data_IF_437044756213
#
_entry.id   IF_437044756213
#
_cell.length_a   1.000
_cell.length_b   1.000
_cell.length_c   1.000
_cell.angle_alpha   90.00
_cell.angle_beta   90.00
_cell.angle_gamma   90.00
#
_symmetry.space_group_name_H-M   'P 1'
#
loop_
_entity.id
_entity.type
_entity.pdbx_description
1 polymer ?
#
# COMPACT_ATOMS: atom_id res chain seq x y z
N UNK A 1 -73.50 29.73 51.70
CA UNK A 1 -73.78 28.96 50.79
C UNK A 1 -72.76 28.92 49.53
N UNK A 2 -71.87 27.52 49.90
CA UNK A 2 -70.51 27.84 49.46
C UNK A 2 -70.51 26.94 48.10
N UNK A 3 -70.31 27.61 46.53
CA UNK A 3 -70.22 27.30 44.96
C UNK A 3 -68.39 26.01 45.18
N UNK A 4 -68.58 24.94 44.80
CA UNK A 4 -67.65 24.54 44.26
C UNK A 4 -66.97 24.55 43.05
N UNK A 5 -65.45 25.24 43.80
CA UNK A 5 -64.67 25.42 42.38
C UNK A 5 -64.05 23.92 41.37
N UNK A 6 -64.53 23.62 40.63
CA UNK A 6 -64.12 22.84 39.57
C UNK A 6 -62.79 22.69 38.83
N UNK A 7 -61.87 22.31 39.01
CA UNK A 7 -60.87 21.98 38.03
C UNK A 7 -60.57 21.74 37.03
N UNK A 8 -60.17 22.16 35.91
CA UNK A 8 -59.69 21.57 34.80
C UNK A 8 -58.53 21.41 34.65
N UNK A 9 -58.28 20.08 34.35
CA UNK A 9 -56.72 19.44 33.95
C UNK A 9 -56.46 19.42 32.45
N UNK A 10 -55.52 20.05 32.41
CA UNK A 10 -54.94 20.49 30.86
C UNK A 10 -53.83 19.61 30.57
N UNK A 11 -54.58 18.29 29.71
CA UNK A 11 -53.43 17.08 29.43
C UNK A 11 -52.80 17.95 28.60
N UNK A 12 -51.51 18.00 28.81
CA UNK A 12 -50.26 18.54 27.56
C UNK A 12 -49.80 17.21 26.70
N UNK A 13 -49.96 17.19 26.09
CA UNK A 13 -49.78 16.28 24.91
C UNK A 13 -48.19 16.40 24.27
N UNK A 14 -47.34 15.78 25.08
CA UNK A 14 -46.19 16.04 24.65
C UNK A 14 -45.99 14.68 22.86
N UNK A 15 -45.95 15.83 21.66
CA UNK A 15 -45.54 14.80 20.70
C UNK A 15 -44.17 14.84 20.66
N UNK A 16 -43.36 13.77 21.04
CA UNK A 16 -42.14 13.40 20.56
C UNK A 16 -42.30 13.15 19.10
N UNK A 17 -41.60 14.20 18.31
CA UNK A 17 -40.85 14.25 17.01
C UNK A 17 -39.50 13.70 16.77
N UNK A 18 -39.88 12.17 16.59
CA UNK A 18 -38.89 11.58 15.75
C UNK A 18 -38.12 12.06 14.78
N UNK A 19 -36.94 12.56 14.81
CA UNK A 19 -36.42 12.95 13.60
C UNK A 19 -35.59 11.99 13.10
N UNK A 20 -35.58 11.63 11.74
CA UNK A 20 -35.40 10.70 10.93
C UNK A 20 -33.62 10.64 11.14
N UNK A 21 -33.36 9.11 11.93
CA UNK A 21 -32.16 8.98 11.60
C UNK A 21 -31.84 9.02 10.41
N UNK A 22 -30.68 10.18 9.95
CA UNK A 22 -30.25 10.10 8.62
C UNK A 22 -29.10 8.62 8.50
N UNK A 23 -29.68 7.80 7.91
CA UNK A 23 -28.93 6.75 7.02
C UNK A 23 -27.55 7.44 6.82
N UNK A 24 -26.50 7.16 7.50
CA UNK A 24 -25.12 7.49 6.65
C UNK A 24 -24.86 6.55 5.47
N UNK A 25 -25.08 7.35 4.88
CA UNK A 25 -24.71 6.77 3.24
C UNK A 25 -23.42 5.87 3.49
N UNK A 26 -23.45 4.13 3.50
CA UNK A 26 -21.81 3.54 3.67
C UNK A 26 -21.54 4.03 2.64
N UNK A 27 -19.75 3.90 2.26
CA UNK A 27 -19.28 4.66 1.39
C UNK A 27 -19.50 3.27 0.72
N UNK A 28 -19.01 3.26 -0.88
CA UNK A 28 -19.20 2.07 -1.54
C UNK A 28 -17.77 1.65 -1.40
N UNK A 29 -17.49 0.62 -1.88
CA UNK A 29 -15.68 -0.26 -2.10
C UNK A 29 -15.13 0.98 -3.63
N UNK A 30 -15.48 1.17 -4.32
CA UNK A 30 -14.74 2.30 -5.10
C UNK A 30 -14.22 3.26 -4.28
N UNK A 31 -15.17 4.06 -3.28
CA UNK A 31 -15.42 5.39 -3.11
C UNK A 31 -14.19 5.26 -1.64
N UNK A 32 -13.95 4.08 -1.29
CA UNK A 32 -13.22 3.79 -0.36
C UNK A 32 -11.80 3.62 -0.62
N UNK A 33 -11.34 2.84 -1.95
CA UNK A 33 -10.30 2.91 -2.44
C UNK A 33 -9.87 3.87 -2.81
N UNK A 34 -10.52 5.22 -3.34
CA UNK A 34 -10.38 6.53 -4.02
C UNK A 34 -9.67 7.32 -2.51
N UNK A 35 -10.28 7.16 -1.59
CA UNK A 35 -9.45 7.72 -0.13
C UNK A 35 -8.43 6.84 -0.29
N UNK A 36 -8.39 5.71 -0.17
CA UNK A 36 -6.92 4.76 0.07
C UNK A 36 -5.89 6.04 -1.20
N UNK A 37 -6.57 6.02 -2.39
CA UNK A 37 -5.17 6.58 -3.07
C UNK A 37 -5.33 7.97 -3.26
N UNK A 38 -6.29 8.81 -2.69
CA UNK A 38 -5.91 10.15 -2.32
C UNK A 38 -5.28 10.46 -0.66
N UNK A 39 -4.48 9.81 -0.46
CA UNK A 39 -3.91 10.00 1.28
C UNK A 39 -2.68 10.57 0.88
N UNK A 40 -2.64 11.71 1.65
CA UNK A 40 -1.40 12.11 2.36
C UNK A 40 0.16 11.41 2.14
N UNK A 41 0.82 11.01 1.73
CA UNK A 41 2.22 10.03 1.52
C UNK A 41 3.59 10.77 1.69
N UNK A 42 2.94 12.38 1.55
CA UNK A 42 4.25 13.37 1.52
C UNK A 42 4.92 13.63 0.12
N UNK A 43 5.04 14.71 -0.17
CA UNK A 43 5.57 15.39 -1.76
C UNK A 43 7.06 15.17 -1.71
N UNK A 44 7.30 14.79 -0.99
CA UNK A 44 9.31 14.83 -0.41
C UNK A 44 9.46 13.58 0.19
N UNK A 45 10.07 12.12 0.37
CA UNK A 45 10.03 11.81 1.31
C UNK A 45 11.56 11.24 1.04
N UNK A 46 11.90 10.72 2.72
CA UNK A 46 13.35 9.92 2.41
C UNK A 46 13.38 8.66 3.48
N UNK A 47 14.18 7.68 3.62
CA UNK A 47 13.94 6.56 4.69
C UNK A 47 15.39 5.51 4.80
N UNK A 48 15.81 4.86 5.36
CA UNK A 48 16.18 4.07 5.29
C UNK A 48 15.55 2.73 5.54
N UNK A 49 15.93 1.79 5.06
CA UNK A 49 15.01 0.58 5.12
C UNK A 49 15.77 -0.43 5.04
N UNK A 50 15.52 -1.70 6.11
CA UNK A 50 16.24 -2.58 6.65
C UNK A 50 15.11 -3.98 5.88
N UNK A 51 15.43 -4.30 5.20
CA UNK A 51 14.52 -6.07 4.61
C UNK A 51 15.28 -7.13 4.78
N UNK A 52 14.46 -7.93 5.44
CA UNK A 52 15.29 -9.20 5.91
C UNK A 52 14.01 -10.09 5.35
N UNK A 53 14.90 -11.35 4.39
CA UNK A 53 14.49 -12.34 3.16
C UNK A 53 14.96 -13.49 4.26
N UNK A 54 13.61 -14.45 4.38
CA UNK A 54 13.37 -15.60 5.44
C UNK A 54 13.02 -16.57 4.46
N UNK A 55 14.21 -17.52 4.19
CA UNK A 55 13.66 -18.81 3.13
C UNK A 55 12.99 -19.88 4.28
N UNK A 56 12.31 -20.83 3.44
CA UNK A 56 11.79 -21.94 4.29
C UNK A 56 12.81 -22.74 5.37
N UNK A 57 13.72 -22.56 5.51
CA UNK A 57 14.87 -23.55 6.29
C UNK A 57 14.97 -21.98 6.96
N UNK A 58 14.47 -20.84 7.76
CA UNK A 58 14.28 -19.63 8.16
C UNK A 58 15.96 -19.03 8.06
N UNK A 59 16.74 -19.46 7.26
CA UNK A 59 17.50 -18.77 6.45
C UNK A 59 17.27 -17.51 6.30
N UNK A 60 18.33 -16.46 7.23
CA UNK A 60 17.94 -15.09 7.02
C UNK A 60 19.13 -14.10 6.30
N UNK A 61 18.62 -13.13 5.21
CA UNK A 61 19.25 -12.13 4.72
C UNK A 61 18.95 -11.28 4.82
N UNK A 62 19.75 -10.34 5.68
CA UNK A 62 19.75 -8.83 5.52
C UNK A 62 20.60 -7.99 4.60
N UNK A 63 19.05 -6.73 4.45
CA UNK A 63 19.31 -5.77 3.05
C UNK A 63 19.48 -4.44 3.43
N UNK A 64 20.46 -3.47 3.86
CA UNK A 64 20.09 -2.29 3.75
C UNK A 64 20.19 -1.22 2.56
N UNK A 65 18.47 -0.59 2.64
CA UNK A 65 18.62 0.35 1.79
C UNK A 65 18.53 1.92 1.88
N UNK A 66 18.68 2.25 1.36
CA UNK A 66 17.96 4.43 1.06
C UNK A 66 17.44 4.52 -0.13
N UNK A 67 16.33 5.27 0.53
CA UNK A 67 15.24 5.43 -0.44
C UNK A 67 14.54 7.24 -0.12
N UNK A 68 14.11 6.94 -1.42
CA UNK A 68 13.89 8.94 -1.98
C UNK A 68 12.80 8.76 -2.63
N UNK A 69 11.52 9.37 -2.46
CA UNK A 69 10.64 9.95 -3.04
C UNK A 69 10.35 11.47 -3.44
N UNK A 70 9.69 11.56 -4.29
CA UNK A 70 8.81 13.20 -4.55
C UNK A 70 7.76 13.19 -6.02
N UNK A 71 6.64 13.58 -5.79
CA UNK A 71 6.05 14.32 -6.61
C UNK A 71 6.42 15.06 -7.11
N UNK A 72 5.58 14.98 -8.59
CA UNK A 72 5.98 15.46 -10.16
C UNK A 72 4.81 15.65 -10.59
N UNK A 73 3.84 16.38 -10.04
CA UNK A 73 2.30 17.46 -10.67
C UNK A 73 1.78 15.66 -9.99
N UNK A 74 0.66 15.15 -10.63
CA UNK A 74 0.13 13.70 -10.44
C UNK A 74 0.69 12.65 -10.62
N UNK A 75 2.54 12.40 -11.41
CA UNK A 75 3.08 11.29 -10.83
C UNK A 75 4.01 11.37 -9.77
N UNK A 76 4.41 9.80 -9.63
CA UNK A 76 5.10 10.00 -8.74
C UNK A 76 6.73 9.26 -9.26
N UNK A 77 8.33 9.94 -8.14
CA UNK A 77 8.79 8.87 -8.81
C UNK A 77 9.56 8.92 -7.32
N UNK A 78 10.04 7.52 -7.48
CA UNK A 78 11.21 7.25 -6.33
C UNK A 78 12.87 6.32 -6.99
N UNK A 79 13.52 6.11 -5.94
CA UNK A 79 14.96 5.87 -6.49
C UNK A 79 15.22 5.07 -5.10
N UNK A 80 15.94 4.10 -4.98
CA UNK A 80 16.51 3.48 -3.92
C UNK A 80 17.89 2.59 -3.83
N UNK A 81 18.76 2.39 -3.04
CA UNK A 81 19.91 2.62 -3.64
C UNK A 81 19.95 1.21 -1.94
N UNK A 82 20.44 -0.04 -2.39
CA UNK A 82 21.23 -1.06 -1.90
C UNK A 82 22.56 -0.73 -0.90
N UNK A 83 22.93 -0.32 0.41
CA UNK A 83 23.93 -0.19 1.04
C UNK A 83 24.78 -0.77 1.45
N UNK A 84 24.14 -2.40 1.43
CA UNK A 84 24.96 -3.46 2.18
C UNK A 84 23.85 -5.30 2.04
N UNK A 85 24.23 -6.33 2.16
CA UNK A 85 25.86 -6.32 1.95
C UNK A 85 26.24 -6.43 0.30
N UNK A 86 27.32 -6.73 0.61
CA UNK A 86 28.70 -6.08 -0.66
C UNK A 86 28.06 -6.77 -1.95
N UNK A 87 27.20 -7.91 -1.65
CA UNK A 87 26.73 -9.19 -3.12
C UNK A 87 25.57 -8.04 -3.54
N UNK A 88 24.96 -6.80 -2.77
CA UNK A 88 24.09 -6.49 -3.54
C UNK A 88 23.97 -5.08 -3.26
N UNK A 89 25.41 -4.38 -2.67
CA UNK A 89 26.00 -3.05 -2.84
C UNK A 89 26.09 -1.98 -3.86
N UNK A 90 25.66 -0.87 -3.63
CA UNK A 90 25.22 -0.46 -4.88
C UNK A 90 24.33 -0.43 -6.01
N UNK A 91 23.46 -1.56 -5.82
CA UNK A 91 22.35 -1.90 -6.47
C UNK A 91 21.63 -0.82 -6.14
N UNK A 92 20.86 0.19 -7.72
CA UNK A 92 19.91 1.08 -7.43
C UNK A 92 18.50 0.52 -8.16
N UNK A 93 17.62 1.08 -7.78
CA UNK A 93 16.09 1.07 -8.58
C UNK A 93 15.51 2.16 -8.47
N UNK A 94 15.25 2.75 -9.74
CA UNK A 94 14.62 3.49 -9.78
C UNK A 94 12.71 3.39 -10.64
N UNK A 95 12.18 4.29 -10.18
CA UNK A 95 10.61 4.47 -10.86
C UNK A 95 10.14 5.17 -11.03
N UNK A 96 9.61 5.37 -12.16
CA UNK A 96 8.53 6.50 -12.61
C UNK A 96 7.26 5.90 -12.35
N UNK A 97 6.29 6.02 -12.09
CA UNK A 97 4.61 6.07 -11.66
C UNK A 97 4.11 7.18 -12.05
N UNK A 98 3.54 6.86 -12.90
CA UNK A 98 2.69 7.46 -13.87
C UNK A 98 0.85 7.64 -13.32
N UNK A 99 0.22 8.53 -12.82
CA UNK A 99 -1.18 8.74 -12.81
C UNK A 99 -1.97 8.59 -14.10
N UNK A 100 -1.33 8.50 -14.86
CA UNK A 100 -2.22 8.11 -16.38
C UNK A 100 -2.32 7.14 -16.41
N UNK A 101 -3.59 6.36 -16.36
CA UNK A 101 -3.95 4.61 -16.41
C UNK A 101 -3.58 4.12 -17.70
N UNK A 102 -3.12 5.22 -18.93
CA UNK A 102 -2.88 4.61 -19.88
C UNK A 102 -1.70 4.51 -20.60
N UNK A 103 -0.52 4.90 -19.73
CA UNK A 103 0.88 5.15 -19.46
C UNK A 103 1.35 3.92 -18.88
N UNK A 104 2.36 3.30 -19.57
CA UNK A 104 3.05 2.38 -18.59
C UNK A 104 4.15 2.69 -17.19
N UNK A 105 4.32 2.42 -16.47
CA UNK A 105 5.13 2.96 -15.44
C UNK A 105 6.32 2.68 -16.14
N UNK A 106 7.49 2.92 -15.57
CA UNK A 106 8.66 3.24 -16.27
C UNK A 106 9.76 2.67 -15.15
N UNK A 107 10.26 1.41 -15.24
CA UNK A 107 11.34 1.00 -13.42
C UNK A 107 12.62 0.85 -14.34
N UNK A 108 13.49 0.89 -13.62
CA UNK A 108 14.94 0.32 -13.88
C UNK A 108 15.89 0.10 -12.72
N UNK A 109 16.48 -0.79 -13.19
CA UNK A 109 17.28 -1.68 -12.06
C UNK A 109 18.85 -1.27 -12.52
N UNK A 110 19.72 -0.89 -12.27
CA UNK A 110 21.00 -0.77 -12.13
C UNK A 110 21.72 -2.43 -10.96
N UNK A 111 22.46 -2.62 -12.12
CA UNK A 111 23.26 -3.83 -11.29
C UNK A 111 25.11 -3.39 -11.21
N UNK A 112 25.80 -2.99 -10.39
CA UNK A 112 26.90 -2.92 -10.60
C UNK A 112 27.75 -3.86 -10.88
N UNK A 113 27.09 -5.19 -10.33
CA UNK A 113 28.19 -6.36 -10.84
C UNK A 113 28.38 -6.58 -12.53
N UNK A 114 26.99 -6.00 -13.08
CA UNK A 114 27.55 -6.06 -14.51
C UNK A 114 27.24 -4.93 -15.43
N UNK A 115 27.83 -3.75 -14.31
CA UNK A 115 28.19 -2.30 -14.57
C UNK A 115 26.96 -2.03 -16.14
N UNK A 116 25.54 -2.23 -15.36
CA UNK A 116 24.27 -2.52 -16.78
C UNK A 116 23.17 -1.92 -15.75
N UNK A 117 22.18 -1.19 -16.68
CA UNK A 117 20.67 -0.98 -16.26
C UNK A 117 20.08 -1.62 -17.03
N UNK A 118 19.19 -1.55 -16.15
CA UNK A 118 18.41 -3.05 -17.18
C UNK A 118 16.15 -1.95 -17.15
N UNK A 119 16.01 -1.62 -18.06
CA UNK A 119 14.41 -1.42 -17.80
C UNK A 119 13.58 -2.81 -17.70
N UNK A 120 12.71 -2.58 -17.23
CA UNK A 120 11.95 -3.49 -16.41
C UNK A 120 10.67 -3.30 -17.03
N UNK A 121 10.53 -4.68 -18.12
CA UNK A 121 9.32 -4.99 -19.32
C UNK A 121 8.28 -4.87 -18.52
N UNK A 122 7.14 -4.38 -18.71
CA UNK A 122 5.67 -4.61 -18.13
C UNK A 122 5.38 -6.19 -18.08
N UNK A 123 5.93 -6.64 -19.28
CA UNK A 123 5.47 -8.59 -18.89
C UNK A 123 6.82 -9.11 -17.39
N UNK A 124 7.88 -8.43 -17.42
CA UNK A 124 8.60 -8.80 -16.03
C UNK A 124 8.55 -8.74 -14.27
N UNK A 125 7.27 -7.19 -14.66
CA UNK A 125 7.26 -6.47 -13.37
C UNK A 125 6.26 -7.62 -12.12
N UNK A 126 5.80 -8.99 -12.22
CA UNK A 126 5.31 -9.76 -11.72
C UNK A 126 6.26 -10.52 -10.95
N UNK A 127 7.76 -10.57 -11.85
CA UNK A 127 8.84 -11.10 -11.34
C UNK A 127 9.38 -10.58 -9.41
N UNK A 128 10.15 -11.25 -8.82
CA UNK A 128 10.32 -10.99 -7.27
C UNK A 128 11.21 -9.81 -7.60
N UNK A 129 10.72 -8.88 -6.63
CA UNK A 129 11.62 -7.72 -6.50
C UNK A 129 12.88 -8.14 -5.73
N UNK A 130 14.13 -8.16 -5.80
CA UNK A 130 15.43 -8.73 -5.48
C UNK A 130 15.17 -9.77 -4.69
N UNK A 131 14.48 -10.92 -5.18
CA UNK A 131 14.48 -12.13 -4.61
C UNK A 131 13.55 -12.13 -3.23
N UNK A 132 12.76 -11.06 -3.04
CA UNK A 132 11.28 -10.88 -1.61
C UNK A 132 10.87 -11.25 -2.47
N UNK A 133 9.53 -11.28 -1.00
CA UNK A 133 7.99 -11.56 -1.80
C UNK A 133 7.29 -10.19 -2.30
N UNK A 134 8.17 -9.40 -2.17
CA UNK A 134 7.52 -8.12 -3.06
C UNK A 134 7.75 -8.76 -4.68
N UNK A 135 7.20 -7.95 -5.85
CA UNK A 135 7.16 -8.21 -7.11
C UNK A 135 7.93 -6.79 -7.55
N UNK A 136 8.20 -6.29 -8.55
CA UNK A 136 8.64 -5.19 -9.09
C UNK A 136 7.05 -4.07 -9.37
N UNK A 137 6.19 -5.03 -9.74
CA UNK A 137 4.17 -4.63 -9.89
C UNK A 137 3.94 -3.92 -8.25
N UNK A 138 4.95 -4.44 -7.19
CA UNK A 138 4.17 -4.11 -6.12
C UNK A 138 5.03 -2.58 -5.61
N UNK A 139 5.71 -2.46 -6.75
CA UNK A 139 6.67 -0.87 -6.17
C UNK A 139 5.82 0.35 -6.83
N UNK A 140 4.75 0.49 -7.66
CA UNK A 140 3.99 1.01 -7.92
C UNK A 140 2.67 1.06 -7.55
N UNK A 141 2.11 2.30 -7.53
CA UNK A 141 0.35 2.31 -7.29
C UNK A 141 -0.23 1.56 -8.53
N UNK A 142 -1.76 1.48 -8.30
CA UNK A 142 -2.68 0.72 -8.84
C UNK A 142 -3.88 1.92 -9.55
N UNK A 143 -3.45 1.65 -10.57
CA UNK A 143 -4.61 2.53 -11.37
C UNK A 143 -5.97 2.23 -11.13
N UNK A 144 -6.75 2.60 -10.37
CA UNK A 144 -8.20 2.59 -9.69
C UNK A 144 -9.26 2.19 -10.98
N UNK A 145 -8.87 2.74 -12.09
CA UNK A 145 -9.62 2.16 -13.41
C UNK A 145 -9.56 0.67 -13.44
N UNK A 146 -8.17 -0.11 -13.43
CA UNK A 146 -7.62 -0.88 -14.14
C UNK A 146 -8.63 -2.25 -13.21
N UNK A 147 -9.36 -1.63 -11.70
CA UNK A 147 -9.75 -2.67 -11.09
C UNK A 147 -11.24 -2.67 -10.80
N UNK A 148 -11.34 -3.63 -10.59
CA UNK A 148 -13.20 -3.40 -9.84
C UNK A 148 -13.43 -4.35 -8.14
N UNK A 149 -13.90 -3.22 -7.97
CA UNK A 149 -14.11 -3.13 -6.09
C UNK A 149 -15.29 -3.76 -5.50
N UNK A 150 -15.21 -4.64 -4.74
CA UNK A 150 -16.34 -5.18 -3.85
C UNK A 150 -16.40 -5.51 -2.57
N UNK A 151 -16.91 -4.64 -1.76
CA UNK A 151 -16.90 -4.58 -0.12
C UNK A 151 -17.56 -6.21 0.18
N UNK A 152 -17.40 -6.77 0.64
CA UNK A 152 -17.14 -7.80 1.00
C UNK A 152 -17.83 -7.97 2.50
N UNK A 153 -17.41 -7.00 3.52
CA UNK A 153 -17.98 -6.92 5.20
C UNK A 153 -17.23 -5.97 5.55
N UNK A 154 -17.40 -5.43 7.05
CA UNK A 154 -17.02 -4.72 7.74
C UNK A 154 -16.37 -6.12 8.83
N UNK A 155 -15.23 -5.87 9.37
CA UNK A 155 -14.26 -6.34 9.89
C UNK A 155 -13.24 -5.75 11.02
N UNK A 156 -12.69 -6.33 11.72
CA UNK A 156 -11.33 -5.76 12.66
C UNK A 156 -10.10 -6.42 12.08
N UNK A 157 -8.63 -5.79 12.19
CA UNK A 157 -7.83 -6.41 12.21
C UNK A 157 -6.71 -5.82 13.03
N UNK A 158 -6.29 -6.04 13.99
CA UNK A 158 -5.02 -5.94 14.98
C UNK A 158 -5.98 -4.94 16.17
N UNK A 159 -7.73 -5.21 16.22
CA UNK A 159 -8.22 -4.03 17.28
C UNK A 159 -8.69 -2.57 16.38
N UNK A 160 -8.69 -2.94 15.07
CA UNK A 160 -8.93 -1.92 14.52
C UNK A 160 -10.28 -1.82 13.22
N UNK A 161 -11.07 -1.25 13.56
CA UNK A 161 -12.24 -1.51 12.55
C UNK A 161 -11.88 -1.57 11.05
N UNK A 162 -12.43 -2.10 10.03
CA UNK A 162 -11.60 -2.27 8.78
C UNK A 162 -13.06 -2.72 8.03
N UNK A 163 -12.57 -1.79 6.71
CA UNK A 163 -13.42 -2.78 5.44
C UNK A 163 -12.67 -3.68 4.58
N UNK A 164 -12.91 -5.24 4.68
CA UNK A 164 -12.75 -5.83 3.74
C UNK A 164 -13.07 -5.72 2.29
N UNK A 165 -12.13 -5.81 0.98
CA UNK A 165 -12.66 -5.14 0.11
C UNK A 165 -12.24 -6.33 -1.17
N UNK A 166 -12.62 -7.13 -1.96
CA UNK A 166 -12.10 -7.40 -3.20
C UNK A 166 -11.81 -6.72 -4.01
N UNK A 167 -10.52 -6.70 -4.71
CA UNK A 167 -9.93 -6.15 -5.81
C UNK A 167 -9.40 -7.47 -6.73
N UNK A 168 -10.41 -7.23 -8.28
CA UNK A 168 -9.88 -7.92 -9.25
C UNK A 168 -9.89 -7.48 -10.92
N UNK A 169 -8.42 -7.33 -11.17
CA UNK A 169 -7.98 -6.62 -12.40
C UNK A 169 -9.31 -6.66 -13.35
N UNK A 170 -9.61 -5.72 -13.96
CA UNK A 170 -10.51 -5.74 -14.93
C UNK A 170 -9.99 -6.06 -16.66
N UNK A 171 -8.63 -6.38 -16.58
CA UNK A 171 -8.07 -7.29 -17.94
C UNK A 171 -7.55 -8.44 -17.37
N UNK A 172 -6.61 -9.29 -18.50
CA UNK A 172 -5.82 -9.98 -18.22
C UNK A 172 -4.02 -9.10 -18.54
N UNK A 173 -4.06 -8.32 -18.88
CA UNK A 173 -2.62 -7.88 -19.47
C UNK A 173 -2.28 -7.06 -17.46
N UNK A 174 -3.12 -6.63 -16.71
CA UNK A 174 -2.93 -6.57 -15.60
C UNK A 174 -2.42 -7.45 -14.75
N UNK A 175 -3.54 -8.48 -14.73
CA UNK A 175 -3.07 -10.07 -14.18
C UNK A 175 -1.61 -10.40 -14.44
N UNK A 176 -1.14 -10.37 -15.64
CA UNK A 176 0.08 -11.02 -16.23
C UNK A 176 1.31 -9.59 -15.59
N UNK A 177 0.79 -8.60 -15.67
CA UNK A 177 1.60 -7.40 -14.89
C UNK A 177 2.09 -7.55 -13.50
N UNK A 178 1.31 -7.51 -12.65
CA UNK A 178 0.61 -7.58 -11.43
C UNK A 178 1.14 -8.91 -10.86
N UNK A 179 0.95 -10.14 -11.84
CA UNK A 179 0.72 -11.70 -11.59
C UNK A 179 0.02 -11.65 -10.42
N UNK A 180 -1.21 -10.95 -10.26
CA UNK A 180 -2.07 -11.45 -8.90
C UNK A 180 -3.85 -11.58 -9.99
N UNK A 181 -4.18 -12.79 -9.67
CA UNK A 181 -5.48 -12.82 -10.23
C UNK A 181 -6.52 -12.22 -9.23
N UNK A 182 -6.71 -11.83 -8.14
CA UNK A 182 -7.45 -11.32 -7.64
C UNK A 182 -6.26 -10.68 -6.41
N UNK A 183 -6.65 -9.81 -5.05
CA UNK A 183 -6.39 -9.44 -3.96
C UNK A 183 -7.82 -9.42 -3.06
N UNK A 184 -7.77 -9.74 -1.36
CA UNK A 184 -8.66 -9.24 -0.46
C UNK A 184 -7.85 -8.10 0.20
N UNK A 185 -8.23 -6.83 0.46
CA UNK A 185 -7.53 -5.93 1.36
C UNK A 185 -8.55 -5.32 2.08
N UNK A 186 -7.57 -5.22 3.41
CA UNK A 186 -8.33 -4.87 4.43
C UNK A 186 -7.94 -3.04 4.52
N UNK A 187 -8.67 -2.19 4.64
CA UNK A 187 -8.82 -1.08 4.93
C UNK A 187 -9.18 -0.51 6.23
N UNK A 188 -8.21 0.33 6.77
CA UNK A 188 -8.60 0.70 8.25
C UNK A 188 -9.27 2.16 8.41
N UNK A 189 -10.81 2.05 8.88
CA UNK A 189 -11.70 2.63 8.80
C UNK A 189 -11.21 4.47 9.19
N UNK A 190 -10.21 4.65 9.57
CA UNK A 190 -9.96 5.79 10.81
C UNK A 190 -8.84 6.87 10.14
N UNK A 191 -8.27 5.77 8.94
CA UNK A 191 -7.03 6.67 8.53
C UNK A 191 -7.13 5.80 7.13
N UNK A 192 -7.85 4.66 6.34
CA UNK A 192 -7.92 4.67 5.06
C UNK A 192 -6.54 3.70 4.40
N UNK A 193 -5.61 3.61 5.49
CA UNK A 193 -4.52 2.56 5.42
C UNK A 193 -4.75 1.07 4.69
N UNK A 194 -4.33 0.94 3.83
CA UNK A 194 -4.37 -1.09 3.52
C UNK A 194 -3.26 -1.38 4.45
N UNK A 195 -4.03 -2.22 5.62
CA UNK A 195 -2.62 -2.71 6.78
C UNK A 195 -2.89 -4.38 6.50
N UNK A 196 -3.94 -5.11 5.76
CA UNK A 196 -3.46 -6.50 5.28
C UNK A 196 -4.10 -6.26 3.80
N UNK A 197 -3.64 -7.40 3.40
CA UNK A 197 -4.29 -7.79 2.14
C UNK A 197 -3.74 -9.32 1.93
N UNK A 198 -4.20 -10.13 1.28
CA UNK A 198 -4.38 -11.38 0.57
C UNK A 198 -4.14 -11.34 -1.08
N UNK A 199 -3.11 -11.29 -1.79
CA UNK A 199 -3.28 -12.19 -2.71
C UNK A 199 -3.28 -13.17 -3.38
N UNK A 200 -3.71 -13.46 -4.49
CA UNK A 200 -4.00 -14.62 -5.27
C UNK A 200 -3.05 -15.12 -6.90
N UNK A 201 -1.95 -15.27 -6.27
CA UNK A 201 -1.07 -15.56 -7.60
C UNK A 201 -1.67 -16.58 -8.74
N UNK A 202 -1.33 -15.69 -9.67
CA UNK A 202 -1.54 -16.59 -11.26
C UNK A 202 -1.16 -17.72 -11.52
N UNK A 203 0.14 -17.61 -10.85
CA UNK A 203 1.08 -18.78 -11.11
C UNK A 203 1.58 -19.81 -10.13
N UNK A 204 1.47 -21.20 -9.80
CA UNK A 204 2.05 -22.04 -9.10
C UNK A 204 1.12 -22.23 -7.73
N UNK A 205 -0.30 -21.69 -8.55
CA UNK A 205 -1.45 -22.23 -6.58
C UNK A 205 -0.38 -21.24 -5.51
N UNK A 206 -0.46 -20.52 -5.21
CA UNK A 206 0.29 -19.50 -4.09
C UNK A 206 -0.48 -18.44 -3.70
N UNK A 207 -0.49 -17.69 -2.49
CA UNK A 207 -0.90 -17.25 -1.77
C UNK A 207 0.25 -16.18 -1.21
N UNK A 208 0.02 -14.94 -1.74
CA UNK A 208 0.66 -14.05 -1.18
C UNK A 208 0.09 -13.05 0.89
N UNK A 209 0.37 -13.19 1.59
CA UNK A 209 -0.13 -11.99 2.69
C UNK A 209 0.98 -10.99 2.90
N UNK A 210 0.25 -9.89 2.90
CA UNK A 210 1.01 -8.92 3.54
C UNK A 210 -0.06 -8.65 4.70
N UNK A 211 1.20 -7.86 5.43
CA UNK A 211 0.51 -7.00 7.34
C UNK A 211 1.20 -6.16 7.54
N UNK A 212 1.09 -5.19 8.28
CA UNK A 212 1.75 -3.97 8.02
C UNK A 212 1.84 -4.39 9.99
N UNK A 213 2.85 -4.51 10.40
CA UNK A 213 3.14 -4.81 11.70
C UNK A 213 3.32 -3.36 12.39
N UNK A 214 3.60 -2.32 11.59
CA UNK A 214 3.10 -1.26 12.64
C UNK A 214 3.13 0.05 12.25
N UNK A 215 2.12 1.00 12.27
CA UNK A 215 1.57 2.14 11.69
C UNK A 215 1.79 3.07 12.74
N UNK A 216 2.40 3.97 12.33
CA UNK A 216 3.27 5.68 12.76
C UNK A 216 2.54 6.68 12.26
N UNK A 217 2.22 7.55 12.80
CA UNK A 217 2.38 9.23 12.16
C UNK A 217 3.74 9.72 12.37
N UNK A 218 4.01 10.33 11.22
CA UNK A 218 5.09 10.88 11.34
C UNK A 218 4.79 12.33 10.62
N UNK A 219 4.78 13.29 11.54
CA UNK A 219 4.73 14.62 10.87
C UNK A 219 3.33 15.16 10.26
N UNK A 220 2.63 13.90 10.75
CA UNK A 220 0.86 13.81 10.11
C UNK A 220 0.99 13.10 9.22
N UNK A 221 1.60 12.35 8.98
CA UNK A 221 1.18 10.92 7.52
C UNK A 221 1.85 9.80 8.57
N UNK A 222 0.68 9.08 7.75
CA UNK A 222 0.34 7.62 8.14
C UNK A 222 1.68 6.87 7.44
N UNK A 223 2.40 6.01 8.03
CA UNK A 223 3.75 5.08 7.86
C UNK A 223 3.61 3.86 8.39
N UNK A 224 3.68 2.75 7.52
CA UNK A 224 3.88 1.63 7.97
C UNK A 224 5.45 1.61 7.81
N UNK A 225 6.06 1.34 9.01
CA UNK A 225 7.22 1.25 9.45
C UNK A 225 7.41 -0.21 9.81
N UNK A 226 6.55 -1.04 9.60
CA UNK A 226 6.95 -2.57 10.23
C UNK A 226 6.01 -2.89 9.17
N UNK A 227 6.56 -4.11 8.36
CA UNK A 227 5.96 -4.42 7.07
C UNK A 227 6.42 -6.36 7.02
N UNK A 228 5.05 -6.81 6.79
CA UNK A 228 5.98 -8.31 6.48
C UNK A 228 5.07 -8.81 5.37
N UNK A 229 5.74 -9.19 3.93
CA UNK A 229 4.94 -10.11 3.15
C UNK A 229 5.46 -11.78 3.44
N UNK A 230 4.61 -12.24 2.81
CA UNK A 230 4.95 -14.19 3.24
C UNK A 230 4.35 -14.84 1.79
N UNK A 231 4.86 -15.66 1.08
CA UNK A 231 4.85 -16.87 0.04
C UNK A 231 4.30 -18.20 0.51
N UNK A 232 2.79 -18.48 0.36
CA UNK A 232 2.69 -19.71 0.76
C UNK A 232 1.70 -20.26 -0.26
N UNK A 233 2.09 -22.31 -0.19
CA UNK A 233 1.46 -22.76 -0.47
C UNK A 233 0.78 -23.60 -0.05
N UNK A 234 -0.83 -24.16 -0.19
CA UNK A 234 -1.22 -24.46 0.86
C UNK A 234 -0.69 -23.83 2.40
N UNK A 235 -0.51 -24.68 2.96
CA UNK A 235 -0.19 -24.82 4.48
C UNK A 235 1.35 -24.60 4.81
N UNK A 236 2.11 -24.74 4.20
CA UNK A 236 3.20 -24.42 3.49
C UNK A 236 3.78 -23.28 3.53
N UNK A 237 4.78 -22.44 4.29
CA UNK A 237 5.90 -21.09 4.17
C UNK A 237 6.59 -21.05 3.58
N UNK A 238 6.80 -20.47 2.35
CA UNK A 238 7.95 -20.72 1.01
C UNK A 238 9.12 -19.77 1.44
N UNK A 239 8.46 -18.77 1.39
CA UNK A 239 9.41 -17.28 2.07
C UNK A 239 8.53 -16.22 2.85
N UNK A 240 9.70 -15.44 3.59
CA UNK A 240 8.82 -13.95 3.95
C UNK A 240 9.82 -13.05 3.83
N UNK A 241 9.38 -11.63 3.86
CA UNK A 241 10.20 -10.49 3.68
C UNK A 241 9.93 -9.57 4.91
N UNK A 242 10.55 -9.37 5.56
CA UNK A 242 10.28 -8.25 6.49
C UNK A 242 10.73 -6.76 5.91
N UNK A 243 10.17 -5.68 6.24
CA UNK A 243 10.95 -4.35 6.29
C UNK A 243 10.39 -3.27 7.25
N UNK A 244 11.42 -2.92 6.91
CA UNK A 244 11.53 -1.97 8.66
C UNK A 244 12.13 -0.51 8.03
N UNK A 245 10.92 0.36 7.90
CA UNK A 245 11.39 1.77 7.04
C UNK A 245 11.81 2.24 8.61
N UNK A 246 13.19 2.95 8.60
CA UNK A 246 14.11 3.74 9.96
C UNK A 246 14.36 5.12 9.21
N UNK A 247 14.40 6.21 10.10
CA UNK A 247 14.62 7.71 9.56
C UNK A 247 13.85 8.05 8.76
N UNK A 248 12.50 7.92 9.00
CA UNK A 248 11.41 8.73 7.46
C UNK A 248 11.40 9.78 7.82
N UNK A 249 11.40 11.03 6.96
CA UNK A 249 11.56 12.47 6.76
C UNK A 249 10.67 12.59 5.54
N UNK A 250 9.49 13.24 5.64
CA UNK A 250 8.83 14.15 4.48
C UNK A 250 9.49 15.61 4.19
N UNK A 251 8.74 16.14 3.37
CA UNK A 251 9.51 17.87 3.16
C UNK A 251 10.86 18.42 2.63
N UNK A 252 11.52 17.72 2.79
CA UNK A 252 12.92 17.75 2.31
C UNK A 252 12.82 17.37 0.92
N UNK A 253 13.15 18.70 -0.17
CA UNK A 253 13.42 18.48 -1.17
C UNK A 253 14.75 18.34 -1.48
N UNK A 254 14.76 17.13 -2.17
CA UNK A 254 15.55 16.56 -3.02
C UNK A 254 16.17 17.52 -4.79
N UNK A 255 17.70 17.11 -4.91
CA UNK A 255 17.82 17.55 -6.29
C UNK A 255 17.19 17.28 -7.55
N UNK A 256 16.17 17.63 -8.51
CA UNK A 256 16.21 16.75 -9.80
C UNK A 256 17.23 16.05 -10.50
N UNK A 257 18.57 16.01 -9.67
CA UNK A 257 19.47 15.38 -10.53
C UNK A 257 19.47 13.84 -10.03
N UNK A 258 18.50 13.60 -8.50
CA UNK A 258 18.64 12.08 -7.73
C UNK A 258 17.72 11.28 -8.47
N UNK A 259 16.64 11.46 -9.47
CA UNK A 259 15.47 10.40 -9.57
C UNK A 259 15.95 10.75 -10.81
N UNK A 260 17.37 10.54 -11.69
CA UNK A 260 17.56 10.02 -13.02
C UNK A 260 18.24 8.75 -13.41
N UNK A 261 18.31 8.10 -14.35
CA UNK A 261 19.01 6.67 -14.54
C UNK A 261 20.82 7.12 -14.53
N UNK A 262 21.15 8.14 -14.74
CA UNK A 262 22.51 8.71 -14.35
C UNK A 262 22.83 8.73 -12.90
N UNK A 263 21.78 9.18 -12.05
CA UNK A 263 22.08 9.40 -10.53
C UNK A 263 22.21 7.55 -10.18
N UNK A 264 21.22 6.80 -10.67
CA UNK A 264 21.18 5.41 -10.74
C UNK A 264 22.49 4.85 -10.66
N UNK A 265 22.72 4.59 -11.94
CA UNK A 265 24.07 4.00 -12.44
C UNK A 265 25.62 4.69 -11.42
N UNK A 266 25.43 6.11 -11.03
CA UNK A 266 26.41 6.55 -10.19
C UNK A 266 26.10 6.20 -8.50
N UNK A 267 25.22 5.70 -8.27
CA UNK A 267 25.12 5.03 -6.62
C UNK A 267 24.64 6.63 -5.84
N UNK A 268 24.66 5.98 -4.38
CA UNK A 268 23.88 6.53 -3.03
C UNK A 268 24.96 7.93 -3.19
#
# INVERSE_FOLDING_TARGET
MRQPRVLAWIAAAVLASAAPAAAQESLSARAIMERVDARDDGDHSSQDIEMILIDKRDNQRVRKLRAYGRDVGEDDQSIMFFLSPADVEDTGFLTYDYDDPERDDDQWLYLPALSRTKRIASADKSGSFMGSDFSYADMTERPLDHYRYTLMKETEVDGHPTWQIETVPTSEREQDETGYEKSIVFVRKDNFVVVRSVHWVKKGARLKYFDVKKLEQIDGIWVATEMLMSTRKGDETLHKTLLFARNVRFGQPQGDDLFTVRQLEKGP
#
